data_IF_061790957363
#
_entry.id   IF_061790957363
#
_cell.length_a   1.000
_cell.length_b   1.000
_cell.length_c   1.000
_cell.angle_alpha   90.00
_cell.angle_beta   90.00
_cell.angle_gamma   90.00
#
_symmetry.space_group_name_H-M   'P 1'
#
loop_
_entity.id
_entity.type
_entity.pdbx_description
1 polymer ?
#
# COMPACT_ATOMS: atom_id res chain seq x y z
N UNK A 1 -10.74 4.72 -3.51
CA UNK A 1 -10.97 5.98 -3.15
C UNK A 1 -12.97 5.73 -3.28
N UNK A 2 -13.39 5.69 -4.22
CA UNK A 2 -14.71 5.73 -4.55
C UNK A 2 -15.54 4.33 -3.43
N UNK A 3 -14.69 3.49 -3.62
CA UNK A 3 -15.35 2.20 -1.94
C UNK A 3 -14.97 2.81 -1.03
N UNK A 4 -14.42 4.13 -0.27
CA UNK A 4 -14.33 4.20 0.69
C UNK A 4 -14.82 5.51 0.97
N UNK A 5 -15.87 6.51 -0.16
CA UNK A 5 -16.80 7.08 -0.07
C UNK A 5 -18.21 6.51 -0.09
N UNK A 6 -18.54 5.13 -0.40
CA UNK A 6 -19.93 4.35 -0.56
C UNK A 6 -19.61 3.94 1.23
N UNK A 7 -18.38 3.73 1.31
CA UNK A 7 -18.34 3.09 2.87
C UNK A 7 -18.60 3.95 4.21
N UNK A 8 -18.32 5.30 3.48
CA UNK A 8 -18.97 6.33 4.83
C UNK A 8 -20.28 7.07 4.72
N UNK A 9 -20.80 6.86 3.47
CA UNK A 9 -22.13 7.00 3.00
C UNK A 9 -23.08 6.18 3.79
N UNK A 10 -22.81 5.12 4.03
CA UNK A 10 -23.71 4.16 5.04
C UNK A 10 -23.04 4.13 5.85
N UNK A 11 -22.66 5.52 6.60
CA UNK A 11 -21.98 5.52 8.25
C UNK A 11 -21.47 4.56 8.81
N UNK A 12 -20.28 3.89 7.59
CA UNK A 12 -19.15 3.44 8.20
C UNK A 12 -18.01 3.94 8.38
N UNK A 13 -17.03 3.29 8.92
CA UNK A 13 -15.75 3.95 9.24
C UNK A 13 -14.71 2.51 8.34
N UNK A 14 -13.22 3.72 8.12
CA UNK A 14 -12.40 2.97 6.91
C UNK A 14 -10.77 2.65 7.48
N UNK A 15 -10.07 1.68 7.20
CA UNK A 15 -8.83 1.73 7.31
C UNK A 15 -7.82 1.98 6.16
N UNK A 16 -7.20 2.45 5.98
CA UNK A 16 -6.36 2.26 5.20
C UNK A 16 -4.73 2.57 5.33
N UNK A 17 -4.39 1.16 4.77
CA UNK A 17 -2.79 0.76 5.27
C UNK A 17 -1.95 1.32 4.03
N UNK A 18 -0.73 1.88 4.19
CA UNK A 18 0.19 1.92 3.14
C UNK A 18 1.54 1.51 3.63
N UNK A 19 2.33 0.83 3.18
CA UNK A 19 3.92 0.78 3.86
C UNK A 19 4.35 2.57 3.29
N UNK A 20 5.12 2.77 5.12
CA UNK A 20 5.50 3.88 5.31
C UNK A 20 6.08 4.69 3.81
N UNK A 21 6.96 4.19 3.64
CA UNK A 21 7.62 4.83 2.49
C UNK A 21 6.97 5.44 1.41
N UNK A 22 5.31 4.62 1.33
CA UNK A 22 4.55 5.37 0.11
C UNK A 22 3.73 6.22 1.38
N UNK A 23 3.82 6.35 2.23
CA UNK A 23 3.18 7.81 2.96
C UNK A 23 3.38 9.01 2.88
N UNK A 24 3.56 9.64 1.53
CA UNK A 24 4.18 11.33 0.98
C UNK A 24 3.07 11.62 1.47
N UNK A 25 3.82 13.10 1.39
CA UNK A 25 3.33 14.41 1.34
C UNK A 25 2.25 14.16 0.41
N UNK A 26 2.52 13.82 -1.07
CA UNK A 26 1.40 13.76 -2.09
C UNK A 26 0.42 12.72 -1.80
N UNK A 27 0.20 11.69 -1.41
CA UNK A 27 -0.62 10.25 -0.66
C UNK A 27 -1.69 11.40 0.47
N UNK A 28 -0.78 11.83 1.14
CA UNK A 28 -1.69 12.38 1.99
C UNK A 28 -2.71 13.86 1.56
N UNK A 29 -1.84 14.32 0.67
CA UNK A 29 -2.15 15.71 0.62
C UNK A 29 -3.52 15.34 -0.62
N UNK A 30 -3.59 14.33 -1.23
CA UNK A 30 -5.18 13.28 -1.98
C UNK A 30 -5.67 13.19 -1.13
N UNK A 31 -5.79 12.33 -0.20
CA UNK A 31 -6.90 12.10 0.71
C UNK A 31 -7.07 13.10 1.32
N UNK A 32 -6.89 14.36 1.60
CA UNK A 32 -7.20 15.56 2.55
C UNK A 32 -8.46 16.38 1.82
N UNK A 33 -7.63 16.48 0.37
CA UNK A 33 -8.60 16.92 -0.56
C UNK A 33 -9.47 16.83 -0.93
N UNK A 34 -10.07 15.48 -0.84
CA UNK A 34 -10.85 14.43 -0.81
C UNK A 34 -12.05 14.85 0.23
N UNK A 35 -11.78 13.70 1.16
CA UNK A 35 -12.15 13.78 2.45
C UNK A 35 -12.00 14.87 3.17
N UNK A 36 -11.13 16.20 3.43
CA UNK A 36 -11.05 17.09 4.58
C UNK A 36 -10.12 17.00 5.98
N UNK A 37 -11.21 17.32 7.02
CA UNK A 37 -10.44 17.04 8.20
C UNK A 37 -11.08 15.45 8.69
N UNK A 38 -12.10 14.88 8.47
CA UNK A 38 -12.56 13.83 8.35
C UNK A 38 -11.35 12.64 8.75
N UNK A 39 -9.75 12.83 8.46
CA UNK A 39 -9.32 11.84 8.07
C UNK A 39 -8.21 12.08 9.40
N UNK A 40 -7.46 10.75 10.23
CA UNK A 40 -6.71 10.76 10.63
C UNK A 40 -4.98 10.14 10.07
N UNK A 41 -4.16 10.44 10.78
CA UNK A 41 -2.98 10.02 10.05
C UNK A 41 -2.17 9.40 11.38
N UNK A 42 -2.11 7.99 11.03
CA UNK A 42 -1.00 7.40 11.96
C UNK A 42 0.38 6.77 11.44
N UNK A 43 1.50 7.18 11.92
CA UNK A 43 2.64 6.76 11.24
C UNK A 43 3.71 7.07 12.20
N UNK A 44 4.72 6.27 11.62
CA UNK A 44 5.80 6.63 12.87
C UNK A 44 6.61 7.60 13.29
N UNK A 45 6.57 8.83 12.27
CA UNK A 45 7.49 9.89 12.50
C UNK A 45 6.29 11.11 13.01
N UNK A 46 4.61 10.41 14.00
CA UNK A 46 4.15 11.22 14.69
C UNK A 46 4.89 11.65 16.02
N UNK A 47 4.65 12.49 16.93
CA UNK A 47 5.46 12.44 18.40
C UNK A 47 4.48 11.84 18.73
N UNK A 48 4.59 11.62 19.87
CA UNK A 48 3.65 10.87 20.96
C UNK A 48 2.67 11.72 20.81
N UNK A 49 2.41 13.28 21.17
CA UNK A 49 1.55 14.04 21.65
C UNK A 49 0.76 14.25 20.24
N UNK A 50 1.34 14.25 19.48
CA UNK A 50 0.60 14.08 17.86
C UNK A 50 -0.47 12.83 17.78
N UNK A 51 0.05 12.01 18.26
CA UNK A 51 -0.22 10.44 18.13
C UNK A 51 -1.45 10.24 19.05
N UNK A 52 -1.53 11.27 20.35
CA UNK A 52 -2.45 10.77 21.19
C UNK A 52 -3.48 11.38 21.04
N UNK A 53 -3.07 12.71 20.44
CA UNK A 53 -4.31 13.59 19.77
C UNK A 53 -5.08 12.88 18.17
N UNK A 54 -4.36 12.43 17.41
CA UNK A 54 -4.98 11.82 16.29
C UNK A 54 -5.99 10.39 17.13
N UNK A 55 -5.47 9.70 18.16
CA UNK A 55 -6.07 8.54 18.90
C UNK A 55 -7.19 9.25 19.42
N UNK A 56 -7.04 10.08 20.23
CA UNK A 56 -8.54 11.09 20.99
C UNK A 56 -9.50 10.81 19.94
N UNK A 57 -9.14 11.98 18.33
CA UNK A 57 -9.95 12.13 17.38
C UNK A 57 -10.29 10.90 16.97
N UNK A 58 -10.11 10.17 16.84
CA UNK A 58 -10.77 8.88 16.51
C UNK A 58 -11.57 8.24 17.54
N UNK A 59 -11.28 7.54 18.85
CA UNK A 59 -12.20 7.42 19.62
C UNK A 59 -13.18 8.04 19.65
N UNK A 60 -12.89 9.61 19.71
CA UNK A 60 -14.77 10.23 20.23
C UNK A 60 -14.95 9.83 19.10
N UNK A 61 -15.32 9.78 17.77
CA UNK A 61 -15.59 9.46 16.56
C UNK A 61 -15.91 10.86 15.50
N UNK A 62 -14.27 11.35 15.75
CA UNK A 62 -14.29 12.80 14.91
C UNK A 62 -13.61 12.42 13.31
N UNK A 63 -13.62 11.40 13.23
CA UNK A 63 -12.67 10.92 11.95
C UNK A 63 -13.42 9.61 11.31
N UNK A 64 -13.44 9.49 10.15
CA UNK A 64 -13.75 8.91 9.57
C UNK A 64 -13.22 7.69 8.67
N UNK A 65 -11.60 8.13 8.53
CA UNK A 65 -10.46 7.51 7.92
C UNK A 65 -9.55 7.63 8.55
N UNK A 66 -8.88 6.43 8.78
CA UNK A 66 -7.10 6.35 9.58
C UNK A 66 -6.60 6.09 8.11
N UNK A 67 -5.73 6.71 7.76
CA UNK A 67 -4.48 5.94 7.02
C UNK A 67 -3.50 6.12 7.80
N UNK A 68 -2.76 5.39 7.57
CA UNK A 68 -1.20 4.87 8.00
C UNK A 68 -0.53 3.91 7.70
N UNK A 69 0.54 3.89 8.65
CA UNK A 69 1.33 2.44 8.50
C UNK A 69 0.70 0.90 8.78
N UNK A 70 1.29 -0.04 9.75
CA UNK A 70 0.76 -1.46 9.74
C UNK A 70 0.00 -1.17 11.21
N UNK A 71 0.79 -0.61 12.09
CA UNK A 71 -0.06 -0.31 13.55
C UNK A 71 -1.83 0.73 13.10
N UNK A 72 -1.38 1.38 12.60
CA UNK A 72 -3.05 2.31 11.95
C UNK A 72 -4.34 1.35 12.25
N UNK A 73 -4.28 -0.32 11.79
CA UNK A 73 -4.80 -1.36 12.12
C UNK A 73 -5.09 -1.39 13.57
N UNK A 74 -4.71 -1.33 14.65
CA UNK A 74 -5.29 -0.78 15.47
C UNK A 74 -6.11 0.24 16.30
N UNK A 75 -6.42 1.12 15.24
CA UNK A 75 -6.89 2.16 15.58
C UNK A 75 -8.23 2.24 16.01
N UNK A 76 -8.80 2.80 17.32
CA UNK A 76 -10.41 2.34 17.53
C UNK A 76 -11.47 2.95 17.25
N UNK A 77 -11.52 2.95 15.42
CA UNK A 77 -12.57 2.99 14.65
C UNK A 77 -14.02 2.53 14.94
N UNK A 78 -15.14 3.61 15.93
CA UNK A 78 -16.37 2.51 15.58
C UNK A 78 -16.57 2.23 14.26
N UNK A 79 -17.88 1.33 14.10
CA UNK A 79 -18.52 0.71 13.25
C UNK A 79 -17.82 0.51 12.26
N UNK A 80 -16.46 -0.26 11.86
CA UNK A 80 -15.79 -0.53 10.67
C UNK A 80 -16.09 -1.35 9.86
N UNK A 81 -16.01 -0.79 8.46
CA UNK A 81 -17.14 -1.31 7.26
C UNK A 81 -15.63 -1.70 6.07
N UNK A 82 -14.85 -0.79 6.22
CA UNK A 82 -13.40 -1.18 5.08
C UNK A 82 -11.96 -1.36 5.50
N UNK A 83 -11.19 -2.22 5.28
CA UNK A 83 -9.96 -2.28 5.71
C UNK A 83 -9.39 -2.11 4.27
N UNK A 84 -8.87 -1.11 3.60
CA UNK A 84 -8.05 -1.64 2.50
C UNK A 84 -6.07 -1.24 3.07
N UNK A 85 -5.85 -2.77 1.90
CA UNK A 85 -4.28 -2.53 2.40
C UNK A 85 -3.76 -2.40 1.01
N UNK A 86 -2.82 -1.38 1.06
CA UNK A 86 -2.18 -1.38 -0.19
C UNK A 86 -0.79 -1.77 -0.62
N UNK A 87 -0.56 -2.07 -1.49
CA UNK A 87 0.94 -3.07 -1.86
C UNK A 87 1.18 -4.26 -0.76
N UNK A 88 -0.24 -4.82 -0.59
CA UNK A 88 -0.15 -6.09 0.19
C UNK A 88 1.47 -7.06 0.30
N UNK A 89 2.44 -7.42 -0.78
CA UNK A 89 3.28 -7.57 -0.75
C UNK A 89 4.56 -7.24 -0.14
N UNK A 90 4.07 -6.02 0.70
CA UNK A 90 5.42 -5.47 1.47
C UNK A 90 5.50 -5.84 2.62
N UNK A 91 7.25 -6.39 2.64
CA UNK A 91 7.07 -6.93 4.21
C UNK A 91 6.76 -6.03 5.30
N UNK A 92 6.94 -5.03 5.03
CA UNK A 92 6.69 -3.61 6.07
C UNK A 92 5.18 -3.77 7.17
N UNK A 93 4.45 -4.78 6.55
CA UNK A 93 2.98 -5.45 7.08
C UNK A 93 3.61 -6.54 8.37
N UNK A 94 4.74 -7.19 8.71
CA UNK A 94 5.00 -8.34 9.55
C UNK A 94 5.83 -7.38 10.57
N UNK A 95 5.76 -7.75 12.01
CA UNK A 95 5.97 -7.01 12.95
C UNK A 95 7.04 -8.46 13.35
N UNK A 96 8.38 -8.49 13.00
CA UNK A 96 8.79 -9.65 13.33
C UNK A 96 9.80 -9.15 14.48
N UNK A 97 10.62 -7.68 14.42
CA UNK A 97 11.58 -7.37 15.26
C UNK A 97 11.19 -7.17 16.76
N UNK A 98 10.23 -6.76 17.30
CA UNK A 98 9.33 -6.90 18.43
C UNK A 98 8.21 -7.85 19.08
N UNK A 99 7.84 -7.62 20.42
CA UNK A 99 6.69 -8.36 20.58
C UNK A 99 5.49 -7.36 21.13
N UNK A 100 4.25 -7.77 20.35
CA UNK A 100 3.91 -8.99 19.65
C UNK A 100 4.09 -8.81 18.46
N UNK A 101 4.60 -10.02 18.27
CA UNK A 101 4.48 -10.44 16.65
C UNK A 101 3.80 -10.31 15.91
N UNK A 102 3.43 -9.71 14.58
CA UNK A 102 2.31 -10.02 13.90
C UNK A 102 2.59 -9.62 12.49
N UNK A 103 1.54 -10.05 12.03
CA UNK A 103 0.79 -9.92 10.52
C UNK A 103 -0.21 -9.23 10.19
N UNK A 104 -0.03 -8.02 9.62
CA UNK A 104 -0.83 -6.94 9.67
C UNK A 104 -2.05 -7.81 8.76
N UNK A 105 -2.06 -8.03 7.15
CA UNK A 105 -2.78 -8.51 6.71
C UNK A 105 -4.08 -9.99 7.72
N UNK A 106 -2.83 -10.40 8.35
CA UNK A 106 -3.63 -11.82 8.76
C UNK A 106 -4.59 -11.28 10.04
N UNK A 107 -4.42 -9.75 10.90
CA UNK A 107 -4.53 -9.43 11.88
C UNK A 107 -5.97 -8.43 11.21
N UNK A 108 -5.56 -8.14 10.08
CA UNK A 108 -6.86 -7.41 9.37
C UNK A 108 -8.32 -7.90 8.82
N UNK A 109 -8.04 -9.44 8.28
CA UNK A 109 -8.80 -10.18 8.06
C UNK A 109 -9.63 -10.67 9.34
N UNK A 110 -8.74 -10.55 10.39
CA UNK A 110 -9.36 -10.95 12.01
C UNK A 110 -10.04 -10.19 12.37
N UNK A 111 -9.82 -8.77 11.89
CA UNK A 111 -10.44 -7.89 12.58
C UNK A 111 -12.06 -7.73 11.89
N UNK A 112 -11.98 -7.89 10.66
CA UNK A 112 -13.17 -7.64 9.98
C UNK A 112 -14.05 -8.74 10.45
N UNK A 113 -13.60 -10.40 10.54
CA UNK A 113 -14.50 -11.45 10.75
C UNK A 113 -15.20 -11.02 12.03
N UNK A 114 -14.65 -10.20 12.74
CA UNK A 114 -15.58 -9.97 14.64
C UNK A 114 -16.28 -8.86 13.88
N UNK A 115 -16.14 -7.40 13.18
CA UNK A 115 -17.18 -6.83 12.61
C UNK A 115 -17.92 -6.95 11.58
N UNK A 116 -19.10 -7.69 12.03
CA UNK A 116 -20.04 -8.03 11.16
C UNK A 116 -20.58 -7.24 9.36
N UNK A 117 -20.03 -7.77 8.23
CA UNK A 117 -20.33 -6.84 7.11
C UNK A 117 -19.19 -5.61 6.96
N UNK A 118 -18.26 -5.90 7.78
CA UNK A 118 -16.97 -5.30 7.45
C UNK A 118 -15.83 -6.37 6.06
N UNK A 119 -15.49 -5.58 5.42
CA UNK A 119 -14.39 -6.36 4.25
C UNK A 119 -13.36 -5.38 4.21
N UNK A 120 -12.22 -6.41 3.70
CA UNK A 120 -11.18 -6.08 3.62
C UNK A 120 -10.52 -5.82 1.95
N UNK A 121 -9.52 -5.06 1.56
CA UNK A 121 -9.13 -5.35 -0.10
C UNK A 121 -7.83 -5.21 0.24
N UNK A 122 -7.25 -6.39 -0.38
CA UNK A 122 -5.76 -6.56 -0.59
C UNK A 122 -5.82 -6.10 -2.30
N UNK A 123 -4.68 -4.75 -2.26
CA UNK A 123 -4.47 -4.23 -3.37
C UNK A 123 -2.67 -4.52 -3.20
N UNK A 124 -2.08 -4.47 -4.85
CA UNK A 124 -1.36 -5.20 -5.09
C UNK A 124 -0.84 -5.52 -6.09
N UNK A 125 0.16 -4.59 -7.14
CA UNK A 125 0.96 -5.49 -8.75
C UNK A 125 1.28 -6.78 -9.06
N UNK A 126 2.19 -7.01 -8.17
CA UNK A 126 2.89 -8.07 -7.57
C UNK A 126 2.54 -9.01 -6.53
N UNK A 127 1.06 -9.60 -6.48
CA UNK A 127 0.53 -10.39 -5.02
C UNK A 127 1.31 -11.04 -4.56
N UNK A 128 1.61 -11.60 -3.35
CA UNK A 128 1.82 -12.66 -2.82
C UNK A 128 1.81 -14.12 -3.20
N UNK A 129 2.33 -15.05 -3.11
CA UNK A 129 2.21 -16.22 -3.32
C UNK A 129 0.76 -17.03 -2.80
N UNK A 130 1.00 -16.98 -1.36
CA UNK A 130 -0.50 -16.78 -0.69
C UNK A 130 -1.46 -16.53 -0.94
N UNK A 131 -1.50 -15.18 -1.22
CA UNK A 131 -2.72 -14.59 -1.30
C UNK A 131 -3.11 -14.64 -2.66
N UNK A 132 -2.49 -15.00 -3.70
CA UNK A 132 -2.91 -15.44 -5.26
C UNK A 132 -3.36 -16.84 -4.98
N UNK A 133 -2.58 -17.75 -4.53
CA UNK A 133 -3.16 -18.66 -4.36
C UNK A 133 -4.66 -19.36 -3.75
N UNK A 134 -4.86 -18.45 -3.00
CA UNK A 134 -6.08 -18.04 -1.78
C UNK A 134 -7.10 -17.66 -2.98
N UNK A 135 -7.11 -16.88 -4.16
CA UNK A 135 -7.84 -15.72 -4.52
C UNK A 135 -7.89 -17.00 -5.67
N UNK A 136 -6.88 -18.02 -6.32
CA UNK A 136 -7.32 -18.99 -7.26
C UNK A 136 -8.11 -20.51 -6.52
N UNK A 137 -7.98 -20.59 -5.15
CA UNK A 137 -8.64 -21.41 -4.29
C UNK A 137 -10.39 -20.82 -4.36
N UNK A 138 -10.89 -19.68 -4.40
CA UNK A 138 -12.14 -18.75 -4.04
C UNK A 138 -11.93 -18.48 -2.85
N UNK A 139 -11.00 -18.64 -2.47
CA UNK A 139 -11.11 -17.87 -0.79
C UNK A 139 -11.34 -16.60 -0.76
N UNK A 140 -10.46 -15.82 -1.44
CA UNK A 140 -10.51 -14.98 -1.95
C UNK A 140 -10.76 -14.41 -3.04
N UNK A 141 -12.06 -13.52 -3.51
CA UNK A 141 -12.52 -13.00 -4.84
C UNK A 141 -11.54 -11.96 -5.44
N UNK A 142 -10.72 -12.59 -6.37
CA UNK A 142 -9.90 -11.73 -6.93
C UNK A 142 -10.54 -10.60 -8.00
N UNK A 143 -10.29 -9.53 -8.38
CA UNK A 143 -10.61 -8.45 -9.14
C UNK A 143 -9.32 -7.52 -9.83
N UNK A 144 -8.93 -8.77 -10.91
CA UNK A 144 -8.05 -8.12 -12.03
C UNK A 144 -8.40 -7.06 -12.61
N UNK A 145 -7.38 -6.26 -12.32
CA UNK A 145 -6.93 -4.70 -13.50
C UNK A 145 -6.01 -4.45 -14.10
N UNK A 146 -7.11 -5.22 -15.70
CA UNK A 146 -5.47 -5.54 -16.36
C UNK A 146 -5.10 -4.53 -17.81
N UNK A 147 -5.83 -3.38 -17.49
CA UNK A 147 -5.72 -2.02 -18.28
C UNK A 147 -5.02 -0.88 -17.46
N UNK A 148 -4.24 -0.47 -17.77
CA UNK A 148 -3.41 0.97 -17.51
C UNK A 148 -4.80 2.18 -17.47
N UNK A 149 -4.50 2.64 -16.31
CA UNK A 149 -5.44 4.00 -16.36
C UNK A 149 -5.07 5.38 -17.52
N UNK A 150 -3.78 4.97 -17.93
CA UNK A 150 -3.53 5.81 -19.17
C UNK A 150 -3.53 5.35 -20.53
N UNK A 151 -3.99 4.05 -20.43
CA UNK A 151 -3.53 2.76 -21.85
C UNK A 151 -2.56 3.18 -22.40
N UNK A 152 -1.35 3.69 -21.26
CA UNK A 152 0.03 3.20 -22.40
C UNK A 152 0.46 1.97 -22.39
N UNK A 153 1.47 1.24 -23.39
CA UNK A 153 1.61 0.03 -23.47
C UNK A 153 2.61 -0.26 -22.34
N UNK A 154 3.04 -0.96 -22.02
CA UNK A 154 4.07 -1.83 -21.18
C UNK A 154 5.55 -1.30 -21.99
N UNK A 155 6.63 -0.78 -20.77
CA UNK A 155 7.87 -0.34 -21.68
C UNK A 155 8.21 -1.87 -22.43
N UNK A 156 8.75 -1.81 -22.97
CA UNK A 156 9.30 -2.75 -23.96
C UNK A 156 10.85 -3.04 -23.48
N UNK A 157 11.11 -4.47 -22.90
CA UNK A 157 11.99 -5.64 -22.04
C UNK A 157 12.80 -6.32 -22.96
N UNK A 158 14.22 -5.67 -22.99
CA UNK A 158 15.48 -6.01 -23.62
C UNK A 158 15.88 -7.49 -22.55
N UNK A 159 15.85 -8.70 -22.74
CA UNK A 159 17.10 -9.78 -21.72
C UNK A 159 18.01 -9.41 -22.32
N UNK A 160 19.31 -9.63 -21.28
CA UNK A 160 20.72 -9.45 -21.70
C UNK A 160 21.18 -10.54 -21.09
N UNK A 161 22.12 -11.78 -21.60
CA UNK A 161 22.89 -12.58 -21.25
C UNK A 161 24.12 -12.21 -20.83
N UNK A 162 24.48 -11.94 -19.49
CA UNK A 162 25.74 -11.31 -18.63
C UNK A 162 26.78 -12.26 -19.16
N UNK A 163 26.14 -13.49 -19.04
CA UNK A 163 27.74 -14.53 -19.06
C UNK A 163 28.93 -14.29 -20.44
N UNK A 164 27.72 -14.04 -21.43
CA UNK A 164 28.41 -13.44 -22.81
C UNK A 164 28.90 -11.78 -22.82
N UNK A 165 27.82 -11.09 -21.79
CA UNK A 165 28.44 -9.22 -21.71
C UNK A 165 29.82 -9.55 -21.01
N UNK A 166 29.84 -10.19 -19.68
CA UNK A 166 31.41 -10.47 -19.40
C UNK A 166 32.77 -10.49 -19.59
N UNK A 167 32.36 -11.02 -20.99
CA UNK A 167 33.35 -11.39 -21.81
C UNK A 167 34.28 -10.43 -22.42
N UNK A 168 32.69 -9.48 -22.76
CA UNK A 168 33.19 -8.28 -23.67
C UNK A 168 33.39 -7.04 -22.67
N UNK A 169 32.94 -7.04 -21.71
CA UNK A 169 33.00 -5.80 -20.80
C UNK A 169 33.65 -6.47 -19.19
N UNK A 170 34.27 -5.34 -18.92
CA UNK A 170 35.36 -5.32 -17.20
C UNK A 170 34.05 -5.17 -16.60
N UNK A 171 32.90 -4.85 -16.49
CA UNK A 171 31.86 -3.80 -16.06
C UNK A 171 30.41 -5.44 -15.26
N UNK A 172 30.10 -4.94 -14.11
CA UNK A 172 28.91 -5.28 -13.73
C UNK A 172 27.43 -5.31 -14.69
N UNK A 173 27.88 -4.10 -15.58
CA UNK A 173 26.47 -3.47 -16.42
C UNK A 173 26.70 -4.22 -17.68
N UNK A 174 25.63 -4.32 -18.79
CA UNK A 174 25.93 -4.93 -19.88
C UNK A 174 26.31 -3.57 -20.64
N UNK A 175 27.29 -3.04 -21.78
CA UNK A 175 27.07 -2.44 -22.67
C UNK A 175 25.78 -2.15 -23.06
N UNK A 176 24.52 -2.47 -23.09
CA UNK A 176 23.39 -1.86 -23.76
C UNK A 176 22.86 -0.99 -22.61
N UNK A 177 23.26 -1.53 -21.43
CA UNK A 177 22.58 -1.09 -20.23
C UNK A 177 23.36 0.41 -20.21
N UNK A 178 24.57 0.66 -20.14
CA UNK A 178 25.70 1.57 -20.13
C UNK A 178 25.62 2.81 -21.57
N UNK A 179 25.16 1.69 -22.73
CA UNK A 179 24.88 2.93 -23.83
C UNK A 179 23.81 3.58 -23.72
N UNK A 180 22.38 2.95 -22.89
CA UNK A 180 21.59 3.63 -22.63
C UNK A 180 21.22 4.34 -21.36
N UNK A 181 22.06 4.48 -20.74
CA UNK A 181 22.48 5.41 -19.49
C UNK A 181 22.85 6.66 -20.21
N UNK A 182 24.18 6.35 -20.50
CA UNK A 182 25.09 7.67 -21.88
C UNK A 182 23.82 8.40 -22.34
N UNK A 183 22.88 7.34 -23.21
CA UNK A 183 22.06 8.33 -24.13
C UNK A 183 20.93 9.30 -23.70
N UNK A 184 20.72 8.84 -22.22
CA UNK A 184 19.45 9.43 -21.19
C UNK A 184 20.28 10.38 -20.66
N UNK A 185 21.53 10.36 -20.29
CA UNK A 185 22.19 11.95 -19.74
C UNK A 185 22.32 12.35 -20.29
N UNK A 186 22.36 12.45 -21.94
CA UNK A 186 23.14 13.53 -22.95
C UNK A 186 21.81 14.13 -23.27
N UNK A 187 20.34 14.08 -22.86
CA UNK A 187 19.42 14.25 -23.15
C UNK A 187 18.83 14.89 -21.80
N UNK A 188 19.71 15.03 -20.66
CA UNK A 188 19.47 15.82 -19.46
C UNK A 188 18.16 15.00 -18.96
N UNK A 189 17.92 13.74 -19.41
CA UNK A 189 16.80 13.03 -18.44
C UNK A 189 17.43 12.00 -17.16
N UNK A 190 16.83 11.49 -16.30
CA UNK A 190 17.46 11.29 -14.71
C UNK A 190 17.15 9.17 -15.40
N UNK A 191 18.11 8.94 -15.05
CA UNK A 191 18.23 7.29 -15.00
C UNK A 191 18.06 6.82 -13.77
#
# INVERSE_FOLDING_TARGET
MELIEDCIKENKTCIVLVPEISLTPQTISRFSKRFGSRIALLHSALSDGERYDEWRRINRGEVDIVIGARSALFAPLKNLGLIVIDEQHSESYKQDDSNPRYDAINMAIKRVELNKGAKVILGSATPTLDAYARALKNIYHLLNLPIRVNKKPLPEVTLVDMNQEFKRSEGHFSLLLLNKIKEKLSKEEQV
#
